data_IF_603117086351
#
_entry.id   IF_603117086351
#
_cell.length_a   1.000
_cell.length_b   1.000
_cell.length_c   1.000
_cell.angle_alpha   90.00
_cell.angle_beta   90.00
_cell.angle_gamma   90.00
#
_symmetry.space_group_name_H-M   'P 1'
#
loop_
_entity.id
_entity.type
_entity.pdbx_description
1 polymer ?
#
# COMPACT_ATOMS: atom_id res chain seq x y z
N UNK A 1 -6.81 -5.55 6.08
CA UNK A 1 -6.23 -6.20 5.47
C UNK A 1 -6.42 -7.55 7.13
N UNK A 2 -6.54 -8.74 7.14
CA UNK A 2 -7.11 -9.69 7.55
C UNK A 2 -6.05 -9.97 8.65
N UNK A 3 -5.91 -9.72 9.90
CA UNK A 3 -4.58 -10.14 10.78
C UNK A 3 -5.01 -11.54 11.25
N UNK A 4 -4.03 -12.51 10.73
CA UNK A 4 -4.47 -13.76 11.27
C UNK A 4 -4.24 -14.35 12.81
N UNK A 5 -3.00 -13.51 12.95
CA UNK A 5 -2.50 -13.70 14.49
C UNK A 5 -2.67 -12.28 15.58
N UNK A 6 -3.82 -11.96 16.21
CA UNK A 6 -3.87 -10.75 17.04
C UNK A 6 -3.10 -11.09 18.33
N UNK A 7 -2.26 -10.72 19.10
CA UNK A 7 -1.04 -11.34 20.28
C UNK A 7 -2.21 -10.79 21.29
N UNK A 8 -2.31 -11.59 22.53
CA UNK A 8 -3.18 -11.38 23.33
C UNK A 8 -2.63 -10.45 24.60
N UNK A 9 -1.08 -9.62 24.28
CA UNK A 9 -0.83 -8.71 25.27
C UNK A 9 0.25 -7.91 24.22
N UNK A 10 0.27 -6.95 24.50
CA UNK A 10 1.26 -5.98 23.96
C UNK A 10 2.05 -4.82 24.72
N UNK A 11 3.33 -4.62 24.74
CA UNK A 11 4.25 -3.91 25.69
C UNK A 11 3.23 -2.61 26.23
N UNK A 12 2.73 -2.67 27.58
CA UNK A 12 1.75 -1.47 27.98
C UNK A 12 2.50 -0.18 27.90
N UNK A 13 3.92 -0.05 28.07
CA UNK A 13 4.60 1.08 28.04
C UNK A 13 4.60 1.74 26.28
N UNK A 14 4.44 1.10 25.83
CA UNK A 14 4.00 1.24 23.97
C UNK A 14 3.67 2.38 24.06
N UNK A 15 4.47 3.80 23.31
CA UNK A 15 3.52 4.64 23.00
C UNK A 15 2.90 4.89 21.64
N UNK A 16 1.30 4.86 21.49
CA UNK A 16 1.01 4.43 19.95
C UNK A 16 0.39 5.26 19.44
N UNK A 17 0.58 6.73 20.15
CA UNK A 17 0.70 7.62 19.28
C UNK A 17 1.82 8.40 18.41
N UNK A 18 2.95 8.50 19.03
CA UNK A 18 3.97 8.66 18.07
C UNK A 18 4.05 7.83 17.48
N UNK A 19 3.90 6.06 17.67
CA UNK A 19 3.68 5.23 16.70
C UNK A 19 3.22 5.67 15.63
N UNK A 20 2.19 5.92 15.52
CA UNK A 20 0.72 6.11 14.51
C UNK A 20 1.38 7.14 13.75
N UNK A 21 1.79 8.49 14.30
CA UNK A 21 2.68 9.09 13.51
C UNK A 21 3.70 9.32 12.78
N UNK A 22 4.42 8.14 13.12
CA UNK A 22 5.89 7.49 12.57
C UNK A 22 5.17 6.51 11.18
N UNK A 23 4.16 6.12 11.59
CA UNK A 23 3.69 5.05 10.45
C UNK A 23 2.74 6.04 9.61
N UNK A 24 2.44 7.13 9.45
CA UNK A 24 1.62 8.09 9.11
C UNK A 24 2.81 8.62 7.68
N UNK A 25 4.06 9.09 8.76
CA UNK A 25 4.97 9.67 7.96
C UNK A 25 6.13 8.88 6.49
N UNK A 26 5.92 7.44 7.44
CA UNK A 26 6.63 6.16 6.22
C UNK A 26 5.35 5.98 5.49
N UNK A 27 4.15 5.51 5.49
CA UNK A 27 2.98 6.00 4.85
C UNK A 27 3.14 6.93 3.37
N UNK A 28 3.05 8.52 3.91
CA UNK A 28 3.42 9.92 2.70
C UNK A 28 4.86 9.14 2.02
N UNK A 29 6.04 8.83 2.72
CA UNK A 29 7.07 8.92 2.01
C UNK A 29 7.13 7.64 1.15
N UNK A 30 6.54 6.64 1.38
CA UNK A 30 6.06 5.61 0.42
C UNK A 30 4.97 5.49 -0.94
N UNK A 31 4.24 6.62 -0.29
CA UNK A 31 3.04 7.35 -1.26
C UNK A 31 3.99 8.15 -2.87
N UNK A 32 4.84 8.92 -2.29
CA UNK A 32 5.55 9.36 -3.30
C UNK A 32 6.44 8.49 -3.97
N UNK A 33 6.83 7.60 -3.77
CA UNK A 33 7.57 6.23 -4.31
C UNK A 33 6.30 6.03 -5.42
N UNK A 34 5.58 5.91 -4.76
CA UNK A 34 4.05 4.87 -5.75
C UNK A 34 3.77 6.42 -6.81
N UNK A 35 3.87 6.91 -6.59
CA UNK A 35 3.52 8.68 -7.44
C UNK A 35 4.98 8.51 -8.77
N UNK A 36 5.93 8.73 -8.05
CA UNK A 36 6.74 8.63 -9.06
C UNK A 36 7.22 7.17 -9.97
N UNK A 37 6.76 6.12 -9.74
CA UNK A 37 6.40 4.87 -10.56
C UNK A 37 5.30 5.32 -12.01
N UNK A 38 4.23 5.63 -11.06
CA UNK A 38 3.32 6.06 -12.28
C UNK A 38 3.76 7.18 -13.27
N UNK A 39 5.04 8.13 -13.12
CA UNK A 39 5.50 8.79 -14.06
C UNK A 39 6.02 8.15 -15.16
N UNK A 40 6.57 7.16 -15.07
CA UNK A 40 7.42 6.39 -15.55
C UNK A 40 6.57 5.17 -17.05
N UNK A 41 6.76 5.53 -18.37
CA UNK A 41 5.88 4.83 -19.18
C UNK A 41 6.50 3.41 -19.70
N UNK A 42 6.50 2.42 -18.42
CA UNK A 42 6.39 1.34 -18.54
C UNK A 42 5.02 0.75 -17.96
N UNK A 43 4.80 -0.09 -19.04
CA UNK A 43 3.12 -0.85 -18.39
C UNK A 43 3.26 -1.45 -17.42
N UNK A 44 2.74 -1.82 -16.71
CA UNK A 44 2.59 -2.59 -15.14
C UNK A 44 3.29 -1.97 -13.92
N UNK A 45 4.33 -1.27 -14.37
CA UNK A 45 5.27 -1.08 -13.43
C UNK A 45 5.21 -0.57 -12.38
N UNK A 46 4.18 0.43 -12.39
CA UNK A 46 3.44 0.73 -11.38
C UNK A 46 2.70 0.08 -10.37
N UNK A 47 2.30 -0.87 -10.67
CA UNK A 47 1.34 -1.63 -10.14
C UNK A 47 2.01 -3.16 -9.39
N UNK A 48 2.99 -3.02 -10.08
CA UNK A 48 4.34 -4.16 -8.94
C UNK A 48 5.22 -3.33 -7.60
N UNK A 49 5.03 -2.16 -8.36
CA UNK A 49 6.05 -1.51 -7.54
C UNK A 49 5.03 -1.21 -6.30
N UNK A 50 3.47 -0.99 -6.69
CA UNK A 50 2.37 -0.64 -5.56
C UNK A 50 2.90 -2.12 -4.24
N UNK A 51 2.33 -2.91 -5.30
CA UNK A 51 2.16 -4.29 -4.46
C UNK A 51 3.36 -4.63 -3.67
N UNK A 52 4.69 -4.25 -3.74
CA UNK A 52 5.99 -4.34 -3.16
C UNK A 52 6.08 -3.42 -2.24
N UNK A 53 5.77 -2.28 -2.40
CA UNK A 53 5.16 -0.76 -1.12
C UNK A 53 4.93 -1.51 -0.28
N UNK A 54 3.32 -1.94 -0.20
CA UNK A 54 2.55 -2.59 0.83
C UNK A 54 2.48 -3.66 1.21
N UNK A 55 3.93 -4.71 0.24
CA UNK A 55 3.67 -6.18 1.01
C UNK A 55 5.43 -6.01 2.16
N UNK A 56 5.73 -4.81 2.15
CA UNK A 56 6.94 -4.31 3.01
C UNK A 56 6.34 -3.76 4.02
N UNK A 57 5.71 -2.54 3.75
CA UNK A 57 4.90 -1.15 4.56
C UNK A 57 4.09 -1.60 5.17
N UNK A 58 3.28 -3.14 4.96
CA UNK A 58 2.38 -3.27 6.35
C UNK A 58 2.57 -4.17 7.26
N UNK A 59 3.41 -5.67 6.99
CA UNK A 59 4.06 -6.20 7.69
C UNK A 59 5.18 -4.96 8.33
N UNK A 60 5.41 -4.10 8.41
CA UNK A 60 6.40 -2.91 9.04
C UNK A 60 5.45 -2.20 9.61
N UNK A 61 4.35 -1.83 9.61
CA UNK A 61 3.19 -0.88 10.24
C UNK A 61 2.91 -1.90 11.53
N UNK A 62 2.22 -3.31 10.86
CA UNK A 62 2.07 -4.66 12.15
C UNK A 62 2.73 -4.65 13.76
N UNK A 63 4.38 -4.93 12.91
CA UNK A 63 5.42 -5.21 13.78
C UNK A 63 5.35 -3.91 15.03
N UNK A 64 5.60 -2.49 14.04
CA UNK A 64 5.79 -1.15 15.07
C UNK A 64 4.66 -1.07 15.98
N UNK A 65 2.87 -1.82 15.66
CA UNK A 65 2.27 -1.30 16.73
C UNK A 65 2.28 -2.93 17.73
N UNK A 66 3.57 -4.09 17.65
CA UNK A 66 3.74 -4.58 18.23
C UNK A 66 2.86 -5.90 18.19
N UNK A 67 1.99 -5.72 17.04
CA UNK A 67 1.07 -6.92 16.47
C UNK A 67 1.42 -7.59 15.54
N UNK A 68 0.80 -8.77 15.88
CA UNK A 68 2.23 -10.27 15.15
C UNK A 68 2.47 -9.68 13.81
N UNK A 69 3.40 -10.22 12.97
CA UNK A 69 4.22 -9.62 11.73
C UNK A 69 3.81 -11.18 10.97
N UNK A 70 2.39 -10.01 9.70
CA UNK A 70 2.56 -11.05 8.50
C UNK A 70 4.05 -11.49 8.33
N UNK A 71 4.42 -12.79 9.08
CA UNK A 71 6.03 -12.67 8.43
C UNK A 71 5.87 -13.78 6.52
N UNK A 72 5.87 -12.53 6.06
CA UNK A 72 5.81 -12.88 4.69
C UNK A 72 6.65 -11.38 3.85
N UNK A 73 7.79 -11.16 3.33
CA UNK A 73 8.35 -9.91 2.42
C UNK A 73 8.08 -11.04 0.98
N UNK A 74 8.24 -9.98 0.05
CA UNK A 74 7.64 -10.07 -1.44
C UNK A 74 9.43 -9.75 -2.12
N UNK A 75 10.14 -9.40 -0.87
CA UNK A 75 11.08 -8.83 -2.01
C UNK A 75 12.10 -8.84 -0.12
N UNK A 76 13.42 -9.66 -0.55
CA UNK A 76 14.20 -9.76 0.60
C UNK A 76 15.39 -9.03 0.05
N UNK A 77 15.50 -7.90 1.33
CA UNK A 77 16.47 -7.08 0.64
C UNK A 77 17.96 -7.50 0.51
N UNK A 78 18.08 -8.21 1.37
CA UNK A 78 19.49 -8.98 1.50
C UNK A 78 19.99 -9.54 0.46
N UNK A 79 18.96 -10.58 -0.44
CA UNK A 79 19.04 -11.34 -1.41
C UNK A 79 18.98 -11.05 -2.86
N UNK A 80 18.27 -9.52 -2.41
CA UNK A 80 17.86 -8.89 -3.78
C UNK A 80 16.50 -9.90 -4.69
N UNK A 81 16.51 -10.97 -3.93
CA UNK A 81 15.36 -11.67 -5.05
C UNK A 81 13.71 -11.48 -4.63
N UNK A 82 13.17 -11.21 -5.53
CA UNK A 82 11.75 -11.40 -5.41
C UNK A 82 10.84 -12.53 -5.45
N UNK A 83 10.23 -12.71 -4.39
CA UNK A 83 9.73 -13.84 -3.94
C UNK A 83 8.10 -13.65 -5.25
N UNK A 84 8.33 -14.54 -6.04
CA UNK A 84 7.09 -14.13 -6.83
C UNK A 84 5.86 -15.13 -6.70
N UNK A 85 6.00 -15.95 -5.76
CA UNK A 85 4.97 -16.75 -5.06
C UNK A 85 4.08 -16.04 -4.36
N UNK A 86 4.54 -15.23 -3.11
CA UNK A 86 4.56 -14.31 -2.34
C UNK A 86 3.57 -12.90 -2.68
N UNK A 87 4.16 -12.42 -4.08
CA UNK A 87 3.95 -11.65 -5.15
C UNK A 87 2.56 -12.03 -5.16
N UNK A 88 2.16 -12.85 -5.89
CA UNK A 88 1.05 -13.92 -6.60
C UNK A 88 -0.02 -13.59 -5.90
N UNK A 89 0.40 -14.41 -4.38
CA UNK A 89 -0.54 -14.70 -3.28
C UNK A 89 -1.07 -13.22 -2.41
N UNK A 90 0.10 -11.97 -2.23
CA UNK A 90 -0.65 -10.88 -2.13
C UNK A 90 -1.28 -9.60 -2.82
N UNK A 91 -0.75 -10.55 -4.65
CA UNK A 91 -1.39 -9.64 -5.46
C UNK A 91 -2.94 -11.06 -5.80
N UNK A 92 -3.09 -11.64 -5.57
CA UNK A 92 -5.11 -12.10 -5.60
C UNK A 92 -5.22 -11.39 -4.38
N UNK A 93 -4.69 -10.78 -2.89
CA UNK A 93 -5.37 -10.34 -2.43
C UNK A 93 -5.76 -8.53 -2.62
N UNK A 94 -5.00 -8.38 -3.75
CA UNK A 94 -5.52 -7.16 -4.47
C UNK A 94 -5.93 -7.11 -5.54
N UNK A 95 -6.44 -8.14 -5.74
CA UNK A 95 -6.40 -8.78 -6.97
C UNK A 95 -7.88 -7.75 -7.96
N UNK A 96 -8.39 -7.22 -6.80
CA UNK A 96 -9.74 -6.27 -7.43
C UNK A 96 -9.39 -4.67 -8.22
N UNK A 97 -7.94 -4.44 -7.31
CA UNK A 97 -7.18 -3.53 -7.87
C UNK A 97 -6.55 -3.95 -9.34
N UNK A 98 -6.30 -5.23 -9.47
CA UNK A 98 -5.80 -5.43 -10.65
C UNK A 98 -6.73 -5.92 -11.98
N UNK A 99 -7.85 -6.12 -11.40
CA UNK A 99 -9.17 -6.28 -12.51
C UNK A 99 -10.09 -5.06 -13.31
N UNK A 100 -9.49 -4.38 -12.28
CA UNK A 100 -10.46 -3.03 -12.23
C UNK A 100 -9.64 -1.71 -13.53
N UNK A 101 -8.48 -2.04 -13.06
CA UNK A 101 -7.42 -1.55 -14.25
C UNK A 101 -7.67 -2.13 -15.62
N UNK A 102 -7.01 -3.28 -15.41
CA UNK A 102 -7.53 -3.77 -17.02
C UNK A 102 -8.92 -3.65 -17.70
N UNK A 103 -9.64 -4.04 -17.28
CA UNK A 103 -11.16 -3.56 -17.97
C UNK A 103 -11.10 -2.31 -18.53
N UNK A 104 -10.77 -1.14 -17.33
CA UNK A 104 -10.52 0.40 -18.09
C UNK A 104 -10.08 0.23 -19.50
N UNK A 105 -8.61 -0.22 -19.59
CA UNK A 105 -7.51 -0.60 -21.06
C UNK A 105 -8.14 -1.27 -21.78
N UNK A 106 -9.24 -2.17 -22.07
CA UNK A 106 -9.91 -3.04 -22.82
C UNK A 106 -10.86 -1.95 -23.80
N UNK A 107 -11.46 -0.97 -22.31
CA UNK A 107 -12.60 -0.17 -23.39
C UNK A 107 -11.86 1.16 -24.18
N UNK A 108 -10.72 1.53 -23.86
CA UNK A 108 -10.09 2.72 -24.64
C UNK A 108 -8.90 2.11 -26.04
N UNK A 109 -8.48 1.12 -25.93
CA UNK A 109 -8.27 1.04 -27.53
C UNK A 109 -8.52 1.11 -28.66
N UNK A 110 -10.31 0.54 -28.45
CA UNK A 110 -10.57 0.81 -30.03
C UNK A 110 -11.50 1.89 -30.27
N UNK A 111 -11.87 2.90 -29.16
CA UNK A 111 -12.25 4.10 -29.50
C UNK A 111 -11.89 5.59 -29.44
N UNK A 112 -11.12 5.53 -28.63
CA UNK A 112 -10.02 6.68 -28.28
C UNK A 112 -8.90 7.19 -29.10
N UNK A 113 -8.11 6.00 -29.47
CA UNK A 113 -7.15 6.29 -30.65
C UNK A 113 -7.39 6.59 -32.10
N UNK A 114 -8.56 6.59 -32.55
CA UNK A 114 -9.00 6.93 -33.90
C UNK A 114 -9.05 8.39 -34.19
N UNK A 115 -9.61 9.22 -33.32
CA UNK A 115 -10.37 10.12 -32.99
C UNK A 115 -9.07 11.35 -32.23
N UNK A 116 -8.24 10.67 -31.40
CA UNK A 116 -7.46 12.06 -31.12
C UNK A 116 -6.25 12.59 -31.67
N UNK A 117 -5.48 11.70 -32.46
CA UNK A 117 -4.25 11.55 -33.40
C UNK A 117 -4.45 12.88 -34.16
N UNK A 118 -5.26 13.53 -34.19
CA UNK A 118 -4.88 15.02 -35.56
C UNK A 118 -4.88 15.87 -35.00
N UNK A 119 -5.02 16.72 -34.00
CA UNK A 119 -5.37 17.74 -33.47
C UNK A 119 -4.71 18.24 -32.22
N UNK A 120 -4.30 17.22 -30.95
CA UNK A 120 -3.81 17.24 -29.75
C UNK A 120 -2.55 17.22 -29.55
N UNK A 121 -1.68 17.13 -30.40
CA UNK A 121 -0.40 16.30 -30.31
C UNK A 121 0.83 17.00 -29.41
N UNK A 122 0.88 18.61 -29.54
CA UNK A 122 1.41 19.05 -29.40
C UNK A 122 1.41 19.83 -28.25
N UNK A 123 0.63 19.45 -27.13
CA UNK A 123 0.41 19.66 -25.80
C UNK A 123 -0.19 18.44 -25.38
N UNK A 124 -0.32 17.75 -24.22
CA UNK A 124 0.77 17.21 -23.30
C UNK A 124 0.64 16.02 -22.75
N UNK A 125 2.30 15.61 -22.97
CA UNK A 125 2.75 13.92 -23.21
C UNK A 125 2.83 14.14 -21.83
N UNK A 126 2.41 14.86 -20.81
CA UNK A 126 2.48 15.17 -19.27
C UNK A 126 1.59 15.01 -18.77
N UNK A 127 0.41 15.25 -19.41
CA UNK A 127 -0.83 15.83 -18.55
C UNK A 127 -1.72 14.48 -18.19
N UNK A 128 -1.49 13.36 -18.99
CA UNK A 128 -2.14 11.74 -18.30
C UNK A 128 -1.06 11.40 -17.30
N UNK A 129 0.04 11.80 -16.81
CA UNK A 129 1.45 11.20 -16.18
C UNK A 129 1.02 11.81 -14.66
N UNK A 130 0.92 13.20 -15.42
CA UNK A 130 0.75 14.15 -13.49
C UNK A 130 -0.74 13.49 -12.99
N UNK A 131 -1.94 13.20 -13.79
CA UNK A 131 -3.44 12.32 -12.98
C UNK A 131 -2.64 11.34 -12.29
N UNK A 132 -2.04 10.30 -13.39
CA UNK A 132 -1.93 9.20 -12.91
C UNK A 132 -1.15 9.06 -11.66
N UNK A 133 -0.06 9.97 -11.43
CA UNK A 133 0.95 10.39 -10.19
C UNK A 133 0.12 10.62 -9.01
N UNK A 134 -0.96 11.45 -8.93
CA UNK A 134 -2.04 12.14 -8.49
C UNK A 134 -2.49 10.67 -8.04
N UNK A 135 -3.18 10.14 -8.30
CA UNK A 135 -3.80 8.62 -7.83
C UNK A 135 -3.30 7.98 -7.55
N UNK A 136 -1.55 7.57 -8.17
CA UNK A 136 -1.54 6.57 -7.28
C UNK A 136 -1.29 6.94 -5.69
N UNK A 137 -0.40 8.35 -6.05
CA UNK A 137 -0.05 9.03 -4.41
C UNK A 137 -1.34 8.52 -3.55
N UNK A 138 -2.57 9.48 -3.93
CA UNK A 138 -3.72 9.24 -3.48
C UNK A 138 -4.30 7.68 -2.81
N UNK A 139 -4.09 7.17 -3.74
CA UNK A 139 -4.59 5.57 -3.13
C UNK A 139 -3.74 5.05 -2.80
N UNK A 140 -2.95 4.56 -2.79
CA UNK A 140 -1.08 4.43 -1.86
C UNK A 140 -1.48 5.15 -0.23
N UNK A 141 -1.74 6.29 -0.41
CA UNK A 141 -1.77 6.82 1.13
C UNK A 141 -2.64 6.93 1.80
N UNK A 142 -4.31 6.88 0.84
CA UNK A 142 -5.25 6.17 1.42
C UNK A 142 -5.95 4.76 2.22
N UNK A 143 -5.12 4.15 1.38
CA UNK A 143 -4.95 2.50 1.34
C UNK A 143 -4.24 2.18 3.17
N UNK A 144 -2.98 2.96 2.99
CA UNK A 144 -2.03 2.46 3.58
C UNK A 144 -2.38 3.07 5.22
N UNK A 145 -2.51 4.41 4.95
CA UNK A 145 -3.14 5.27 6.39
C UNK A 145 -4.20 4.77 7.17
N UNK A 146 -5.21 4.13 6.51
CA UNK A 146 -6.16 3.74 7.00
C UNK A 146 -6.32 2.15 7.81
N UNK A 147 -4.85 1.23 6.98
CA UNK A 147 -4.50 0.37 7.75
C UNK A 147 -3.90 0.75 9.16
N UNK A 148 -2.92 1.98 9.24
CA UNK A 148 -2.64 2.40 10.24
C UNK A 148 -3.28 2.85 11.41
N UNK A 149 -4.27 3.18 11.00
CA UNK A 149 -5.57 3.84 12.04
C UNK A 149 -6.01 2.03 12.21
N UNK A 150 -6.28 1.32 11.45
CA UNK A 150 -6.32 0.07 11.99
C UNK A 150 -5.89 -0.97 12.93
N UNK A 151 -4.44 -0.75 13.09
CA UNK A 151 -3.62 -1.40 13.85
C UNK A 151 -3.71 -0.41 14.83
N UNK A 152 -3.21 1.08 14.79
CA UNK A 152 -3.34 1.82 16.10
C UNK A 152 -4.90 1.39 17.24
N UNK A 153 -6.14 1.23 16.19
CA UNK A 153 -7.29 1.09 17.01
C UNK A 153 -7.07 -0.06 17.49
N UNK A 154 -6.77 -1.07 17.34
CA UNK A 154 -6.15 -2.39 17.61
C UNK A 154 -5.33 -2.64 18.72
N UNK A 155 -4.66 -1.72 18.71
CA UNK A 155 -3.24 -2.03 19.75
C UNK A 155 -4.00 -1.36 21.08
N UNK A 156 -4.21 -0.04 20.92
CA UNK A 156 -4.96 0.45 21.64
C UNK A 156 -6.14 -0.11 22.41
N UNK A 157 -6.71 -0.73 21.85
CA UNK A 157 -8.42 -1.64 22.47
C UNK A 157 -6.93 -2.98 23.75
N UNK A 158 -6.38 -3.48 22.67
CA UNK A 158 -5.61 -4.51 23.63
C UNK A 158 -4.86 -3.85 24.87
N UNK A 159 -3.91 -2.55 24.60
CA UNK A 159 -3.28 -2.08 25.87
C UNK A 159 -4.27 -1.99 26.71
N UNK A 160 -5.54 -1.39 26.29
CA UNK A 160 -6.68 -1.34 27.58
C UNK A 160 -7.29 -2.56 28.14
N UNK A 161 -7.78 -3.32 27.45
CA UNK A 161 -8.05 -4.74 28.27
C UNK A 161 -6.95 -5.45 29.31
N UNK A 162 -5.75 -5.56 28.97
CA UNK A 162 -4.47 -5.85 29.79
C UNK A 162 -4.51 -4.81 30.82
N UNK A 163 -4.54 -3.57 30.81
CA UNK A 163 -4.82 -2.62 31.77
C UNK A 163 -5.55 -2.87 32.89
N UNK A 164 -6.85 -2.92 32.73
CA UNK A 164 -7.82 -3.51 33.30
C UNK A 164 -8.08 -4.38 33.94
N UNK A 165 -7.04 -5.87 33.05
CA UNK A 165 -6.69 -7.11 33.77
C UNK A 165 -6.14 -7.09 35.54
N UNK A 166 -5.07 -6.33 34.68
CA UNK A 166 -3.85 -5.65 35.78
C UNK A 166 -4.12 -4.98 37.24
N UNK A 167 -5.41 -4.54 37.14
CA UNK A 167 -5.88 -3.78 38.46
C UNK A 167 -6.99 -4.48 38.85
N UNK A 168 -7.90 -5.04 38.35
CA UNK A 168 -9.46 -5.93 38.88
C UNK A 168 -8.71 -7.16 39.36
#
# INVERSE_FOLDING_TARGET
MKIDKIPDSIDPALDLDIIRAECLELVQKRAYISAGAAVVPVPFLDVVIDVGILSQLIPEVNARFGLAPEQISVYDPETKQVHWHELRKRGVEFSGLVITRTAVKSSFNNIAAKVITKQVTKFIPLGGQIIAASLGYMVMKKVAAAHVEDCYSLAKDIQKKQNAQLVG
#
